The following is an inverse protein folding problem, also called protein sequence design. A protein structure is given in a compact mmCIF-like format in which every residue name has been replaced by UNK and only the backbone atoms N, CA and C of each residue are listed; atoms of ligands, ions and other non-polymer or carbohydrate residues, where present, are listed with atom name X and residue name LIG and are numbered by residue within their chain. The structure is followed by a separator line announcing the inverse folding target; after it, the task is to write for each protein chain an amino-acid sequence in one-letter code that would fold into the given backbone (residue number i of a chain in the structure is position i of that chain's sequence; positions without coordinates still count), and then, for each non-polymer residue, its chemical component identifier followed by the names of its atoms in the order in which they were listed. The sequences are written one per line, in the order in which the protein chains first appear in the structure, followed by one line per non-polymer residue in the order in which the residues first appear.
data_IF_379420415391
#
_entry.id   IF_379420415391
#
_cell.length_a   1.000
_cell.length_b   1.000
_cell.length_c   1.000
_cell.angle_alpha   90.00
_cell.angle_beta   90.00
_cell.angle_gamma   90.00
#
_symmetry.space_group_name_H-M   'P 1'
#
loop_
_entity.id
_entity.type
_entity.pdbx_description
1 polymer ?
#
# COMPACT_ATOMS: atom_id res chain seq x y z
N UNK A 1 11.10 0.27 8.69
CA UNK A 1 9.90 0.44 7.61
C UNK A 1 9.03 -0.72 7.47
N UNK A 2 7.76 -1.33 7.83
CA UNK A 2 7.49 -2.34 7.53
C UNK A 2 7.07 -3.18 6.13
N UNK A 3 7.24 -3.65 5.58
CA UNK A 3 7.16 -4.56 4.42
C UNK A 3 6.30 -5.28 4.03
N UNK A 4 5.67 -4.99 2.23
CA UNK A 4 4.26 -5.71 2.21
C UNK A 4 4.44 -6.30 0.56
N UNK A 5 3.11 -6.55 0.35
CA UNK A 5 3.16 -7.05 -1.16
C UNK A 5 2.03 -6.21 -1.34
N UNK A 6 1.57 -5.31 -2.31
CA UNK A 6 0.44 -4.85 -3.19
C UNK A 6 -0.55 -6.27 -3.60
N UNK A 7 -1.55 -6.43 -2.30
CA UNK A 7 -2.06 -7.26 -2.61
C UNK A 7 -3.80 -7.24 -4.01
N UNK A 8 -4.40 -5.74 -4.03
CA UNK A 8 -5.31 -5.47 -4.41
C UNK A 8 -5.27 -3.76 -4.99
N UNK A 9 -5.49 -3.72 -6.54
CA UNK A 9 -5.14 -2.25 -6.56
C UNK A 9 -6.39 -1.95 -7.26
N UNK A 10 -7.39 -1.09 -6.86
CA UNK A 10 -8.37 -0.30 -7.73
C UNK A 10 -8.38 0.46 -8.10
N UNK A 11 -7.51 0.85 -9.43
CA UNK A 11 -7.24 2.10 -9.44
C UNK A 11 -8.35 3.35 -10.39
N UNK A 12 -9.25 2.81 -10.89
CA UNK A 12 -10.19 3.44 -10.82
C UNK A 12 -10.73 3.91 -9.76
N UNK A 13 -10.40 3.55 -8.59
CA UNK A 13 -10.97 4.03 -7.15
C UNK A 13 -9.87 5.07 -6.73
N UNK A 14 -8.58 4.94 -6.98
CA UNK A 14 -7.75 5.29 -6.52
C UNK A 14 -7.03 4.87 -5.55
N UNK A 15 -7.32 3.68 -4.71
CA UNK A 15 -6.98 3.33 -3.57
C UNK A 15 -6.40 1.58 -3.69
N UNK A 16 -6.00 1.53 -2.94
CA UNK A 16 -5.64 -0.67 -2.90
C UNK A 16 -5.39 -1.02 -1.33
N UNK A 17 -4.74 -1.73 -1.57
CA UNK A 17 -4.48 -3.00 -0.16
C UNK A 17 -3.13 -3.67 -0.38
N UNK A 18 -2.60 -3.36 0.66
CA UNK A 18 -0.80 -4.25 1.10
C UNK A 18 -1.15 -5.07 1.88
N UNK A 19 -0.56 -6.07 2.06
CA UNK A 19 -0.47 -7.28 3.15
C UNK A 19 0.77 -7.67 3.15
N UNK A 20 0.80 -7.34 4.52
CA UNK A 20 2.29 -6.85 5.55
C UNK A 20 2.70 -8.79 5.93
N UNK A 21 3.68 -8.85 6.36
CA UNK A 21 4.35 -10.12 6.41
C UNK A 21 3.52 -10.89 7.57
N UNK A 22 3.04 -10.81 8.38
CA UNK A 22 2.08 -10.87 9.08
C UNK A 22 0.32 -11.72 8.95
N UNK A 23 0.34 -10.94 7.81
CA UNK A 23 -1.19 -11.52 6.34
C UNK A 23 -2.18 -10.15 6.54
N UNK A 24 -1.72 -8.88 7.29
CA UNK A 24 -2.87 -7.82 7.72
C UNK A 24 -2.64 -6.80 6.55
N UNK A 25 -4.16 -6.94 6.00
CA UNK A 25 -3.88 -6.10 4.94
C UNK A 25 -4.42 -4.61 5.36
N UNK A 26 -3.52 -3.99 4.93
CA UNK A 26 -3.36 -2.06 4.80
C UNK A 26 -4.21 -1.43 4.10
N UNK A 27 -4.77 -0.56 4.31
CA UNK A 27 -5.60 0.39 2.97
C UNK A 27 -4.49 1.03 2.82
N UNK A 28 -4.41 1.68 1.68
CA UNK A 28 -3.52 3.20 1.20
C UNK A 28 -3.96 3.29 0.06
N UNK A 29 -4.51 4.96 -0.14
CA UNK A 29 -4.81 5.63 -0.79
C UNK A 29 -3.70 6.07 -1.87
N UNK A 30 -4.22 6.39 -3.36
CA UNK A 30 -3.26 6.83 -4.19
C UNK A 30 -2.13 8.15 -3.57
N UNK A 31 -2.68 8.98 -2.76
CA UNK A 31 -1.85 9.94 -2.64
C UNK A 31 -0.66 9.71 -1.75
N UNK A 32 -0.79 8.13 -0.68
CA UNK A 32 -0.16 7.71 -0.09
C UNK A 32 1.28 7.50 -0.76
N UNK A 33 1.02 6.90 -2.12
CA UNK A 33 2.30 6.76 -2.83
C UNK A 33 3.42 7.95 -2.96
N UNK A 34 4.67 6.95 -2.67
CA UNK A 34 5.94 8.62 -3.07
C UNK A 34 6.80 7.51 -3.85
N UNK A 35 7.26 8.82 -4.65
CA UNK A 35 8.40 8.04 -5.87
C UNK A 35 8.28 7.11 -6.97
N UNK A 36 6.45 6.82 -7.04
CA UNK A 36 6.15 6.25 -8.31
C UNK A 36 4.74 7.01 -7.79
N UNK A 37 4.19 6.20 -9.51
CA UNK A 37 2.70 6.60 -10.22
C UNK A 37 1.82 5.43 -9.62
N UNK A 38 0.65 5.80 -9.29
CA UNK A 38 -0.34 5.16 -8.69
C UNK A 38 -0.58 3.97 -9.63
N UNK A 39 -1.07 5.03 -10.79
CA UNK A 39 -1.87 4.23 -11.93
C UNK A 39 -1.42 2.95 -12.37
N UNK A 40 0.68 3.07 -12.03
CA UNK A 40 1.34 2.32 -12.76
C UNK A 40 1.80 0.76 -11.58
N UNK A 41 1.11 1.10 -10.83
CA UNK A 41 1.76 0.26 -9.68
C UNK A 41 0.63 -0.88 -9.71
N UNK A 42 1.50 -2.05 -9.25
CA UNK A 42 0.73 -3.90 -9.78
C UNK A 42 0.54 -4.59 -8.45
N UNK A 43 -0.57 -5.62 -9.30
CA UNK A 43 -0.50 -6.60 -7.36
C UNK A 43 0.90 -7.58 -7.67
N UNK A 44 1.00 -7.58 -6.74
CA UNK A 44 2.54 -8.59 -6.53
C UNK A 44 3.76 -8.15 -6.24
N UNK A 45 3.86 -6.71 -6.51
CA UNK A 45 4.82 -6.01 -5.86
C UNK A 45 5.26 -5.59 -4.89
N UNK A 46 6.66 -6.02 -4.12
CA UNK A 46 7.06 -5.59 -3.00
C UNK A 46 7.13 -3.96 -3.04
N UNK A 47 6.91 -3.52 -1.62
CA UNK A 47 6.88 -1.92 -1.08
C UNK A 47 6.72 -2.10 0.34
N UNK A 48 7.28 -0.74 0.60
CA UNK A 48 7.53 -0.93 1.96
C UNK A 48 6.73 0.52 2.54
N UNK A 49 6.37 0.31 3.67
CA UNK A 49 5.27 2.11 3.70
C UNK A 49 5.29 1.98 5.83
N UNK A 50 4.47 2.93 5.84
CA UNK A 50 4.49 3.47 7.46
C UNK A 50 3.06 3.12 7.90
N UNK A 51 3.19 2.16 8.55
CA UNK A 51 1.84 1.94 9.64
C UNK A 51 1.10 3.66 9.90
N UNK A 52 -0.37 3.41 9.62
CA UNK A 52 -1.05 3.98 10.46
C UNK A 52 -2.20 3.61 11.16
N UNK A 53 -2.59 3.65 12.32
CA UNK A 53 -3.92 3.64 13.23
C UNK A 53 -4.70 4.94 12.33
N UNK A 54 -6.00 3.66 11.78
CA UNK A 54 -7.50 4.73 11.25
C UNK A 54 -8.43 3.51 12.30
N UNK A 55 -9.56 4.94 12.34
CA UNK A 55 -10.76 4.35 13.10
C UNK A 55 -11.33 3.18 12.20
N UNK A 56 -11.03 3.44 10.72
CA UNK A 56 -11.18 2.16 9.93
C UNK A 56 -10.60 1.33 9.97
N UNK A 57 -9.34 0.83 10.77
CA UNK A 57 -8.54 -0.61 10.69
C UNK A 57 -7.24 -0.19 10.04
N UNK A 58 -6.24 -1.06 9.92
CA UNK A 58 -4.84 -0.38 9.42
C UNK A 58 -4.80 0.24 7.98
N UNK A 59 -4.15 0.78 7.94
CA UNK A 59 -3.81 1.90 6.67
C UNK A 59 -2.65 2.63 6.77
N UNK A 60 -2.10 2.48 5.72
CA UNK A 60 -0.61 2.38 5.14
C UNK A 60 -0.37 3.74 4.56
N UNK A 61 1.04 4.29 5.09
CA UNK A 61 1.37 5.71 4.18
C UNK A 61 2.90 5.65 3.83
N UNK A 62 2.91 6.60 3.11
CA UNK A 62 4.16 7.07 2.65
C UNK A 62 4.85 5.57 2.13
N UNK A 63 4.17 5.37 1.26
CA UNK A 63 3.96 3.73 0.34
C UNK A 63 5.39 3.97 -0.80
N UNK A 64 5.86 2.69 -0.83
CA UNK A 64 7.24 3.10 -1.95
C UNK A 64 7.51 1.71 -2.48
N UNK A 65 7.64 1.40 -3.49
CA UNK A 65 8.19 0.34 -3.91
C UNK A 65 9.71 -0.02 -3.33
N UNK A 66 10.08 -1.41 -3.61
CA UNK A 66 10.86 -2.16 -3.31
C UNK A 66 11.39 -2.60 -4.53
N UNK A 67 12.49 -2.40 -5.39
CA UNK A 67 12.93 -2.74 -6.15
C UNK A 67 14.41 -3.95 -6.00
#
# INVERSE_FOLDING_TARGET
MPNGTIARLLIDKGFGFIRDESGVEHFFHRSSVRGAVFELLREGQRVEFTNEDSPKGPRAAEVRLLE
#
